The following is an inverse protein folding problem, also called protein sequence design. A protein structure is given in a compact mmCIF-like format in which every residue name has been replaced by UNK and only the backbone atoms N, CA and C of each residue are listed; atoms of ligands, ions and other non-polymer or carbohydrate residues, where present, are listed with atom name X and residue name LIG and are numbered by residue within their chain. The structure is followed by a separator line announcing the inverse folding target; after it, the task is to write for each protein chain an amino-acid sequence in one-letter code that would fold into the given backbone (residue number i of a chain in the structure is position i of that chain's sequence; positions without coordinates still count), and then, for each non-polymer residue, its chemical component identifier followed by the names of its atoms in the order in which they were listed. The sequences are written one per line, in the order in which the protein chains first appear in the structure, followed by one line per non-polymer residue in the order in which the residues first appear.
data_IF_349698943801
#
_entry.id   IF_349698943801
#
_cell.length_a   1.000
_cell.length_b   1.000
_cell.length_c   1.000
_cell.angle_alpha   90.00
_cell.angle_beta   90.00
_cell.angle_gamma   90.00
#
_symmetry.space_group_name_H-M   'P 1'
#
loop_
_entity.id
_entity.type
_entity.pdbx_description
1 polymer ?
2 non-polymer ?
3 non-polymer ?
4 non-polymer ?
5 water ?
#
# COMPACT_ATOMS: atom_id res chain seq x y z
N UNK A 3 -6.24 3.03 -23.38
CA UNK A 3 -5.01 2.75 -22.58
C UNK A 3 -5.09 1.32 -22.01
N UNK A 4 -5.99 1.13 -21.04
CA UNK A 4 -6.33 -0.19 -20.55
C UNK A 4 -7.73 -0.54 -21.02
N UNK A 5 -7.89 -1.76 -21.53
CA UNK A 5 -9.20 -2.19 -22.02
C UNK A 5 -10.28 -1.96 -20.97
N UNK A 6 -9.99 -2.28 -19.72
CA UNK A 6 -10.96 -2.09 -18.65
C UNK A 6 -11.23 -0.62 -18.40
N UNK A 7 -10.19 0.22 -18.54
CA UNK A 7 -10.35 1.65 -18.27
C UNK A 7 -11.30 2.29 -19.27
N UNK A 8 -11.10 2.01 -20.56
CA UNK A 8 -11.98 2.59 -21.58
C UNK A 8 -13.43 2.25 -21.33
N UNK A 9 -13.72 0.98 -21.06
CA UNK A 9 -15.10 0.58 -20.78
C UNK A 9 -15.61 1.22 -19.51
N UNK A 10 -14.75 1.40 -18.51
CA UNK A 10 -15.17 2.10 -17.29
C UNK A 10 -15.47 3.56 -17.60
N UNK A 11 -14.66 4.20 -18.45
CA UNK A 11 -14.94 5.57 -18.85
C UNK A 11 -16.30 5.67 -19.52
N UNK A 12 -16.52 4.87 -20.57
CA UNK A 12 -17.83 4.84 -21.22
C UNK A 12 -18.93 4.58 -20.20
N UNK A 13 -18.70 3.64 -19.29
CA UNK A 13 -19.72 3.29 -18.30
C UNK A 13 -20.07 4.49 -17.43
N UNK A 14 -19.07 5.27 -17.00
CA UNK A 14 -19.36 6.44 -16.18
C UNK A 14 -20.16 7.48 -16.96
N UNK A 15 -19.78 7.72 -18.22
CA UNK A 15 -20.46 8.71 -19.04
C UNK A 15 -21.91 8.30 -19.30
N UNK A 16 -22.11 7.06 -19.76
CA UNK A 16 -23.47 6.60 -20.03
C UNK A 16 -24.37 6.67 -18.81
N UNK A 17 -23.79 6.76 -17.60
CA UNK A 17 -24.55 7.00 -16.39
C UNK A 17 -24.51 8.46 -15.96
N UNK A 18 -24.13 9.35 -16.86
CA UNK A 18 -24.25 10.78 -16.61
C UNK A 18 -23.18 11.37 -15.75
N UNK A 19 -21.94 10.91 -15.89
CA UNK A 19 -20.80 11.45 -15.18
C UNK A 19 -19.86 12.06 -16.21
N UNK A 20 -19.61 13.35 -16.07
CA UNK A 20 -18.88 14.06 -17.10
C UNK A 20 -17.41 14.18 -16.74
N UNK A 21 -16.51 14.14 -17.72
CA UNK A 21 -15.10 14.40 -17.44
C UNK A 21 -14.87 15.85 -17.08
N UNK A 22 -13.78 16.09 -16.34
CA UNK A 22 -13.40 17.42 -15.90
C UNK A 22 -11.93 17.64 -16.18
N UNK A 23 -11.61 18.78 -16.76
CA UNK A 23 -10.23 19.11 -17.16
C UNK A 23 -9.56 19.88 -16.02
N UNK A 24 -8.64 19.22 -15.32
CA UNK A 24 -7.82 19.87 -14.32
C UNK A 24 -6.44 20.16 -14.91
N UNK A 25 -5.92 21.36 -14.64
CA UNK A 25 -4.60 21.73 -15.11
C UNK A 25 -3.60 21.69 -13.96
N UNK A 26 -2.32 21.86 -14.31
CA UNK A 26 -1.25 21.64 -13.36
C UNK A 26 -1.45 22.47 -12.09
N UNK A 27 -1.08 21.87 -10.96
CA UNK A 27 -1.10 22.48 -9.63
C UNK A 27 -2.52 22.54 -9.05
N UNK A 28 -3.54 22.14 -9.80
CA UNK A 28 -4.89 22.09 -9.26
C UNK A 28 -5.05 20.90 -8.32
N UNK A 29 -5.97 21.04 -7.38
CA UNK A 29 -6.28 19.98 -6.42
C UNK A 29 -7.63 19.39 -6.77
N UNK A 30 -7.63 18.14 -7.25
CA UNK A 30 -8.90 17.45 -7.50
C UNK A 30 -9.67 17.31 -6.20
N UNK A 31 -8.97 17.09 -5.10
CA UNK A 31 -9.55 17.23 -3.78
C UNK A 31 -8.42 17.53 -2.79
N UNK A 32 -8.77 18.16 -1.68
CA UNK A 32 -7.82 18.45 -0.63
C UNK A 32 -8.28 17.76 0.66
N UNK A 33 -7.44 17.86 1.70
CA UNK A 33 -7.61 17.05 2.89
C UNK A 33 -8.71 17.57 3.82
N UNK A 34 -9.16 18.82 3.66
CA UNK A 34 -10.19 19.39 4.50
C UNK A 34 -11.58 19.28 3.87
N UNK A 35 -11.73 18.42 2.87
CA UNK A 35 -13.00 18.26 2.16
C UNK A 35 -13.85 17.26 2.92
N UNK A 36 -14.98 17.67 3.53
CA UNK A 36 -15.82 16.69 4.23
C UNK A 36 -16.55 15.74 3.31
N UNK A 37 -16.56 16.00 2.00
CA UNK A 37 -17.11 15.06 1.03
C UNK A 37 -16.01 14.10 0.59
N UNK A 38 -16.31 12.81 0.64
CA UNK A 38 -15.38 11.79 0.18
C UNK A 38 -15.71 11.40 -1.25
N UNK A 39 -14.69 11.35 -2.10
CA UNK A 39 -14.87 11.14 -3.52
C UNK A 39 -14.20 9.85 -3.98
N UNK A 40 -14.65 9.35 -5.13
CA UNK A 40 -13.94 8.32 -5.88
C UNK A 40 -13.50 8.95 -7.20
N UNK A 41 -12.21 9.28 -7.28
CA UNK A 41 -11.67 9.94 -8.46
C UNK A 41 -11.22 8.86 -9.45
N UNK A 42 -11.65 8.99 -10.69
CA UNK A 42 -11.18 8.14 -11.78
C UNK A 42 -10.30 8.99 -12.67
N UNK A 43 -9.00 9.00 -12.36
CA UNK A 43 -8.02 9.73 -13.16
C UNK A 43 -7.86 9.01 -14.49
N UNK A 44 -8.54 9.50 -15.52
CA UNK A 44 -8.47 8.86 -16.83
C UNK A 44 -7.14 9.18 -17.53
N UNK A 45 -6.82 10.46 -17.67
CA UNK A 45 -5.56 10.90 -18.25
C UNK A 45 -4.94 11.98 -17.39
N UNK A 46 -3.63 12.06 -17.42
CA UNK A 46 -2.88 13.02 -16.63
C UNK A 46 -2.09 12.33 -15.52
N UNK A 47 -1.34 13.15 -14.80
CA UNK A 47 -0.48 12.68 -13.72
C UNK A 47 -0.80 13.50 -12.47
N UNK A 48 -0.89 12.81 -11.34
CA UNK A 48 -1.22 13.45 -10.07
C UNK A 48 -0.30 12.89 -8.98
N UNK A 49 -0.28 13.59 -7.85
CA UNK A 49 0.43 13.13 -6.67
C UNK A 49 -0.47 13.29 -5.45
N UNK A 50 -0.24 12.43 -4.47
CA UNK A 50 -0.98 12.47 -3.21
C UNK A 50 -0.10 13.13 -2.16
N UNK A 51 -0.56 14.27 -1.63
CA UNK A 51 0.21 15.03 -0.67
C UNK A 51 -0.52 15.09 0.67
N UNK A 52 0.23 15.47 1.70
CA UNK A 52 -0.33 15.67 3.04
C UNK A 52 0.34 16.87 3.68
N UNK A 53 -0.47 17.77 4.20
CA UNK A 53 0.01 18.93 4.94
C UNK A 53 -0.01 18.58 6.42
N UNK A 54 1.14 18.71 7.07
CA UNK A 54 1.24 18.38 8.48
C UNK A 54 0.75 19.55 9.33
N UNK A 55 0.67 19.32 10.64
CA UNK A 55 0.37 20.41 11.56
C UNK A 55 1.39 21.53 11.44
N UNK A 56 2.66 21.18 11.23
CA UNK A 56 3.68 22.20 10.99
C UNK A 56 3.42 23.00 9.73
N UNK A 57 2.56 22.52 8.84
CA UNK A 57 2.39 23.10 7.54
C UNK A 57 3.34 22.55 6.48
N UNK A 58 4.06 21.48 6.79
CA UNK A 58 5.01 20.90 5.85
C UNK A 58 4.28 19.97 4.89
N UNK A 59 4.53 20.16 3.60
CA UNK A 59 3.86 19.39 2.55
C UNK A 59 4.68 18.13 2.28
N UNK A 60 4.02 16.98 2.32
CA UNK A 60 4.66 15.69 2.13
C UNK A 60 4.05 15.01 0.91
N UNK A 61 4.87 14.74 -0.10
CA UNK A 61 4.46 13.86 -1.18
C UNK A 61 4.45 12.42 -0.69
N UNK A 62 3.44 11.65 -1.13
CA UNK A 62 3.24 10.31 -0.61
C UNK A 62 3.12 9.27 -1.71
N UNK A 63 2.58 9.66 -2.87
CA UNK A 63 2.35 8.71 -3.94
C UNK A 63 2.07 9.47 -5.22
N UNK A 64 2.31 8.82 -6.35
CA UNK A 64 2.05 9.38 -7.66
C UNK A 64 1.15 8.42 -8.43
N UNK A 65 0.19 8.99 -9.18
CA UNK A 65 -0.72 8.19 -9.99
C UNK A 65 -0.79 8.76 -11.40
N UNK A 66 -0.96 7.86 -12.37
CA UNK A 66 -1.10 8.22 -13.77
C UNK A 66 -2.32 7.55 -14.34
N UNK A 67 -3.08 8.29 -15.14
CA UNK A 67 -4.28 7.73 -15.75
C UNK A 67 -3.93 6.61 -16.71
N UNK A 68 -4.79 5.60 -16.85
CA UNK A 68 -6.04 5.48 -16.10
C UNK A 68 -5.76 4.90 -14.72
N UNK A 69 -6.47 5.39 -13.71
CA UNK A 69 -6.34 4.84 -12.36
C UNK A 69 -7.46 5.38 -11.49
N UNK A 70 -7.69 4.72 -10.36
CA UNK A 70 -8.73 5.09 -9.41
C UNK A 70 -8.06 5.56 -8.11
N UNK A 71 -8.60 6.62 -7.53
CA UNK A 71 -8.10 7.15 -6.27
C UNK A 71 -9.29 7.55 -5.41
N UNK A 72 -9.64 6.71 -4.44
CA UNK A 72 -10.78 6.94 -3.56
C UNK A 72 -10.29 7.51 -2.23
N UNK A 73 -10.96 8.57 -1.76
CA UNK A 73 -10.62 9.19 -0.49
C UNK A 73 -11.47 8.66 0.66
N UNK A 74 -12.56 7.95 0.39
CA UNK A 74 -13.42 7.45 1.43
C UNK A 74 -13.66 5.95 1.29
N UNK A 75 -14.10 5.36 2.40
CA UNK A 75 -14.39 3.93 2.43
C UNK A 75 -15.70 3.65 1.70
N UNK A 76 -15.71 2.57 0.91
CA UNK A 76 -16.87 2.28 0.08
C UNK A 76 -18.10 2.05 0.94
N UNK A 77 -17.94 1.38 2.08
CA UNK A 77 -19.07 1.02 2.92
C UNK A 77 -19.50 2.20 3.79
N UNK A 78 -18.64 2.64 4.70
CA UNK A 78 -18.98 3.69 5.64
C UNK A 78 -18.95 5.09 5.02
N UNK A 79 -18.35 5.23 3.83
CA UNK A 79 -18.23 6.53 3.16
C UNK A 79 -17.45 7.54 4.00
N UNK A 80 -16.67 7.06 4.97
CA UNK A 80 -15.78 7.87 5.79
C UNK A 80 -14.41 7.97 5.14
N UNK A 81 -13.70 9.04 5.47
CA UNK A 81 -12.35 9.24 4.96
C UNK A 81 -11.45 8.09 5.37
N UNK A 82 -10.67 7.58 4.41
CA UNK A 82 -9.58 6.66 4.73
C UNK A 82 -8.36 7.40 5.23
N UNK A 83 -8.25 8.69 4.94
CA UNK A 83 -7.09 9.47 5.29
C UNK A 83 -7.15 10.87 4.71
N UNK A 84 -6.68 11.85 5.47
CA UNK A 84 -6.72 13.24 5.06
C UNK A 84 -5.56 13.49 4.09
N UNK A 85 -5.86 13.41 2.80
CA UNK A 85 -4.85 13.62 1.77
C UNK A 85 -5.36 14.64 0.75
N UNK A 86 -4.41 15.20 0.02
CA UNK A 86 -4.71 16.06 -1.12
C UNK A 86 -4.24 15.37 -2.39
N UNK A 87 -4.99 15.53 -3.47
CA UNK A 87 -4.63 14.96 -4.77
C UNK A 87 -4.37 16.13 -5.72
N UNK A 88 -3.11 16.32 -6.07
CA UNK A 88 -2.68 17.45 -6.88
C UNK A 88 -2.29 16.98 -8.28
N UNK A 89 -2.62 17.77 -9.28
CA UNK A 89 -2.19 17.51 -10.65
C UNK A 89 -0.78 18.06 -10.83
N UNK A 90 0.07 17.30 -11.50
CA UNK A 90 1.45 17.72 -11.74
C UNK A 90 1.76 17.65 -13.23
N UNK A 91 0.84 17.06 -14.01
CA UNK A 91 0.92 17.15 -15.47
C UNK A 91 0.28 18.46 -15.93
N UNK A 92 0.57 18.83 -17.19
CA UNK A 92 0.03 20.08 -17.71
C UNK A 92 -1.49 20.09 -17.64
N UNK A 93 -2.11 18.99 -18.00
CA UNK A 93 -3.56 18.88 -17.92
C UNK A 93 -3.89 17.45 -17.53
N UNK A 94 -5.09 17.27 -17.01
CA UNK A 94 -5.52 15.99 -16.49
C UNK A 94 -7.03 15.88 -16.61
N UNK A 95 -7.50 14.74 -17.11
CA UNK A 95 -8.91 14.43 -17.19
C UNK A 95 -9.27 13.47 -16.06
N UNK A 96 -10.32 13.79 -15.33
CA UNK A 96 -10.72 12.99 -14.17
C UNK A 96 -12.24 13.04 -14.05
N UNK A 97 -12.80 11.93 -13.60
CA UNK A 97 -14.24 11.79 -13.41
C UNK A 97 -14.51 11.79 -11.91
N UNK A 98 -14.90 12.94 -11.38
CA UNK A 98 -15.18 13.07 -9.96
C UNK A 98 -16.57 12.53 -9.67
N UNK A 99 -16.66 11.64 -8.68
CA UNK A 99 -17.90 10.94 -8.35
C UNK A 99 -18.01 10.84 -6.83
N UNK A 100 -19.20 11.16 -6.31
CA UNK A 100 -19.46 10.89 -4.90
C UNK A 100 -19.28 9.41 -4.61
N UNK A 101 -18.93 9.10 -3.36
CA UNK A 101 -18.71 7.71 -3.00
C UNK A 101 -20.04 6.95 -2.97
N UNK A 102 -21.09 7.59 -2.46
CA UNK A 102 -22.40 6.95 -2.42
C UNK A 102 -22.88 6.58 -3.83
N UNK A 103 -22.52 7.38 -4.83
CA UNK A 103 -22.90 7.07 -6.20
C UNK A 103 -22.04 5.95 -6.77
N UNK A 104 -20.76 5.89 -6.39
CA UNK A 104 -19.91 4.78 -6.80
C UNK A 104 -20.50 3.46 -6.33
N UNK A 105 -20.81 3.37 -5.04
CA UNK A 105 -21.44 2.20 -4.46
C UNK A 105 -22.58 1.71 -5.36
N UNK A 106 -23.35 2.66 -5.89
CA UNK A 106 -24.47 2.32 -6.76
C UNK A 106 -24.00 1.76 -8.09
N UNK A 107 -23.04 2.44 -8.73
CA UNK A 107 -22.63 2.07 -10.08
C UNK A 107 -21.95 0.70 -10.11
N UNK A 108 -21.10 0.42 -9.12
CA UNK A 108 -20.40 -0.85 -9.11
C UNK A 108 -21.31 -2.01 -8.72
N UNK A 109 -22.43 -1.71 -8.06
CA UNK A 109 -23.36 -2.76 -7.65
C UNK A 109 -24.08 -3.37 -8.84
N UNK A 110 -24.33 -2.57 -9.88
CA UNK A 110 -25.03 -3.04 -11.06
C UNK A 110 -24.07 -3.52 -12.15
N UNK A 111 -22.77 -3.60 -11.86
CA UNK A 111 -21.80 -4.02 -12.87
C UNK A 111 -20.56 -4.56 -12.15
N UNK A 112 -20.60 -5.86 -11.84
CA UNK A 112 -19.49 -6.50 -11.13
C UNK A 112 -18.18 -6.41 -11.92
N UNK A 113 -18.25 -6.38 -13.25
CA UNK A 113 -17.03 -6.26 -14.06
C UNK A 113 -16.25 -5.01 -13.67
N UNK A 114 -16.93 -3.85 -13.65
CA UNK A 114 -16.25 -2.63 -13.25
C UNK A 114 -15.94 -2.63 -11.76
N UNK A 115 -16.73 -3.34 -10.96
CA UNK A 115 -16.45 -3.44 -9.52
C UNK A 115 -15.11 -4.13 -9.30
N UNK A 116 -14.86 -5.23 -10.01
CA UNK A 116 -13.56 -5.91 -9.90
C UNK A 116 -12.43 -5.01 -10.36
N UNK A 117 -12.65 -4.25 -11.44
CA UNK A 117 -11.62 -3.35 -11.94
C UNK A 117 -11.18 -2.37 -10.86
N UNK A 118 -12.13 -1.74 -10.19
CA UNK A 118 -11.80 -0.83 -9.09
C UNK A 118 -11.12 -1.60 -7.97
N UNK A 119 -11.59 -2.81 -7.69
CA UNK A 119 -10.96 -3.65 -6.68
C UNK A 119 -9.50 -3.90 -7.04
N UNK A 120 -9.21 -4.15 -8.32
CA UNK A 120 -7.86 -4.45 -8.75
C UNK A 120 -6.94 -3.25 -8.59
N UNK A 121 -7.47 -2.03 -8.75
CA UNK A 121 -6.62 -0.85 -8.59
C UNK A 121 -6.11 -0.73 -7.17
N UNK A 122 -6.84 -1.27 -6.19
CA UNK A 122 -6.34 -1.32 -4.82
C UNK A 122 -5.24 -2.37 -4.69
N UNK A 123 -5.40 -3.51 -5.35
CA UNK A 123 -4.40 -4.57 -5.29
C UNK A 123 -3.08 -4.09 -5.88
N UNK A 124 -3.14 -3.28 -6.94
CA UNK A 124 -1.90 -2.79 -7.56
C UNK A 124 -1.20 -1.80 -6.66
N UNK A 125 -1.95 -0.96 -5.93
CA UNK A 125 -1.33 -0.05 -4.98
C UNK A 125 -0.64 -0.82 -3.86
N UNK A 126 -1.36 -1.74 -3.21
CA UNK A 126 -0.79 -2.51 -2.12
C UNK A 126 0.48 -3.22 -2.58
N UNK A 127 0.40 -3.94 -3.68
CA UNK A 127 1.53 -4.74 -4.13
C UNK A 127 2.64 -3.87 -4.72
N UNK A 128 2.29 -2.70 -5.26
CA UNK A 128 3.32 -1.75 -5.67
C UNK A 128 4.11 -1.25 -4.46
N UNK A 129 3.41 -1.03 -3.35
CA UNK A 129 4.07 -0.55 -2.13
C UNK A 129 4.99 -1.61 -1.56
N UNK A 130 4.56 -2.88 -1.59
CA UNK A 130 5.38 -3.95 -1.05
C UNK A 130 6.66 -4.12 -1.85
N UNK A 131 6.57 -4.08 -3.18
CA UNK A 131 7.76 -4.16 -4.01
C UNK A 131 8.68 -2.98 -3.75
N UNK A 132 8.13 -1.77 -3.73
CA UNK A 132 8.92 -0.57 -3.42
C UNK A 132 9.55 -0.70 -2.04
N UNK A 133 8.84 -1.33 -1.10
CA UNK A 133 9.36 -1.47 0.25
C UNK A 133 10.45 -2.53 0.34
N UNK A 134 10.34 -3.60 -0.45
CA UNK A 134 11.39 -4.60 -0.48
C UNK A 134 12.68 -4.03 -1.04
N UNK A 135 12.60 -3.34 -2.18
CA UNK A 135 13.80 -2.78 -2.80
C UNK A 135 14.47 -1.74 -1.91
N UNK A 136 13.67 -1.00 -1.13
CA UNK A 136 14.26 -0.06 -0.18
C UNK A 136 14.79 -0.76 1.06
N UNK A 137 14.20 -1.91 1.43
CA UNK A 137 14.58 -2.62 2.64
C UNK A 137 15.85 -3.45 2.45
N UNK A 138 16.49 -3.38 1.29
CA UNK A 138 17.71 -4.15 1.02
C UNK A 138 18.78 -3.21 0.50
N UNK A 139 18.40 -2.35 -0.46
CA UNK A 139 19.32 -1.41 -1.07
C UNK A 139 19.02 0.03 -0.65
N UNK A 140 18.34 0.21 0.48
CA UNK A 140 18.11 1.54 1.01
C UNK A 140 17.59 2.51 -0.04
N UNK A 141 18.08 3.75 0.03
CA UNK A 141 17.66 4.77 -0.93
C UNK A 141 18.11 4.44 -2.34
N UNK A 142 19.10 3.56 -2.51
CA UNK A 142 19.54 3.20 -3.85
C UNK A 142 18.43 2.49 -4.62
N UNK A 143 17.76 1.53 -3.97
CA UNK A 143 16.65 0.85 -4.61
C UNK A 143 15.46 1.76 -4.84
N UNK A 144 15.26 2.75 -3.96
CA UNK A 144 14.16 3.69 -4.13
C UNK A 144 14.38 4.55 -5.37
N UNK A 145 15.50 5.26 -5.43
CA UNK A 145 15.80 6.09 -6.59
C UNK A 145 15.84 5.23 -7.86
N UNK A 146 16.55 4.10 -7.80
CA UNK A 146 16.57 3.19 -8.95
C UNK A 146 15.17 2.67 -9.26
N UNK A 147 14.39 2.37 -8.22
CA UNK A 147 13.01 1.97 -8.44
C UNK A 147 12.21 3.06 -9.14
N UNK A 148 12.36 4.30 -8.68
CA UNK A 148 11.66 5.42 -9.29
C UNK A 148 12.11 5.60 -10.74
N UNK A 149 13.42 5.56 -10.97
CA UNK A 149 13.95 5.67 -12.33
C UNK A 149 13.45 4.53 -13.20
N UNK A 150 13.42 3.32 -12.65
CA UNK A 150 12.92 2.16 -13.41
C UNK A 150 11.51 2.41 -13.91
N UNK A 151 10.64 2.97 -13.06
CA UNK A 151 9.28 3.27 -13.48
C UNK A 151 9.29 4.30 -14.60
N UNK A 152 10.04 5.39 -14.42
CA UNK A 152 10.16 6.39 -15.47
C UNK A 152 10.66 5.78 -16.77
N UNK A 153 11.66 4.89 -16.68
CA UNK A 153 12.21 4.26 -17.87
C UNK A 153 11.14 3.44 -18.59
N UNK A 154 10.49 2.52 -17.88
CA UNK A 154 9.51 1.64 -18.51
C UNK A 154 8.36 2.43 -19.10
N UNK A 155 7.94 3.50 -18.44
CA UNK A 155 6.71 4.22 -18.81
C UNK A 155 6.98 5.26 -19.89
N UNK A 156 8.02 6.07 -19.72
CA UNK A 156 8.29 7.20 -20.60
C UNK A 156 9.58 7.03 -21.40
N UNK A 157 10.03 5.80 -21.58
CA UNK A 157 11.22 5.56 -22.37
C UNK A 157 10.93 5.45 -23.86
N UNK A 158 11.99 5.54 -24.65
CA UNK A 158 11.90 5.43 -26.09
C UNK A 158 13.07 4.61 -26.61
N UNK A 159 12.81 3.82 -27.65
CA UNK A 159 13.83 2.95 -28.24
C UNK A 159 14.70 3.77 -29.18
N UNK A 160 15.60 4.56 -28.60
CA UNK A 160 16.53 5.39 -29.36
C UNK A 160 17.94 4.86 -29.18
N UNK A 161 18.71 4.66 -30.27
CA UNK A 161 20.08 4.14 -30.12
C UNK A 161 20.93 4.90 -29.12
N UNK A 162 20.63 6.18 -28.90
CA UNK A 162 21.36 6.94 -27.89
C UNK A 162 21.18 6.31 -26.51
N UNK A 163 19.96 5.92 -26.18
CA UNK A 163 19.68 5.27 -24.90
C UNK A 163 18.20 4.99 -24.74
N UNK A 164 17.60 5.54 -23.68
CA UNK A 164 16.16 5.47 -23.46
C UNK A 164 15.70 6.88 -23.13
N UNK A 165 14.94 7.48 -24.03
CA UNK A 165 14.55 8.89 -23.93
C UNK A 165 13.39 9.02 -22.96
N UNK A 166 13.61 9.66 -21.83
CA UNK A 166 12.54 9.95 -20.88
C UNK A 166 11.64 11.00 -21.52
N UNK A 167 10.40 10.61 -21.83
CA UNK A 167 9.51 11.46 -22.63
C UNK A 167 8.94 12.63 -21.85
N UNK A 168 8.79 12.50 -20.54
CA UNK A 168 8.14 13.50 -19.71
C UNK A 168 8.48 14.91 -20.17
N UNK A 169 7.44 15.67 -20.54
CA UNK A 169 7.63 17.11 -20.71
C UNK A 169 8.28 17.67 -19.46
N UNK A 170 9.14 18.68 -19.64
CA UNK A 170 9.98 19.16 -18.54
C UNK A 170 9.18 19.54 -17.31
N UNK A 171 7.86 19.59 -17.40
CA UNK A 171 7.05 20.01 -16.27
C UNK A 171 7.15 19.04 -15.11
N UNK A 172 7.25 17.75 -15.42
CA UNK A 172 7.29 16.70 -14.40
C UNK A 172 8.67 16.10 -14.22
N UNK A 173 9.64 16.43 -15.07
CA UNK A 173 10.99 15.91 -14.92
C UNK A 173 11.61 16.40 -13.62
N UNK A 174 11.87 17.70 -13.52
CA UNK A 174 12.44 18.27 -12.31
C UNK A 174 11.44 18.39 -11.17
N UNK A 175 10.18 17.98 -11.37
CA UNK A 175 9.23 17.95 -10.26
C UNK A 175 9.76 17.10 -9.11
N UNK A 176 10.59 16.10 -9.43
CA UNK A 176 11.25 15.26 -8.43
C UNK A 176 10.32 14.87 -7.28
N UNK A 187 20.35 16.64 -1.01
CA UNK A 187 20.32 15.74 0.14
C UNK A 187 21.04 14.43 -0.18
N UNK A 188 20.93 13.98 -1.43
CA UNK A 188 21.56 12.73 -1.86
C UNK A 188 22.11 12.90 -3.27
N UNK A 189 23.00 13.87 -3.46
CA UNK A 189 23.63 14.06 -4.76
C UNK A 189 24.65 12.96 -5.06
N UNK A 190 25.07 12.19 -4.04
CA UNK A 190 25.96 11.07 -4.30
C UNK A 190 25.29 10.00 -5.15
N UNK A 191 23.97 9.87 -5.04
CA UNK A 191 23.25 8.86 -5.81
C UNK A 191 23.12 9.29 -7.26
N UNK A 192 22.62 10.51 -7.49
CA UNK A 192 22.55 11.02 -8.86
C UNK A 192 23.94 11.09 -9.48
N UNK A 193 24.97 11.33 -8.65
CA UNK A 193 26.34 11.38 -9.15
C UNK A 193 26.87 9.98 -9.43
N UNK A 194 26.62 9.04 -8.52
CA UNK A 194 27.09 7.68 -8.73
C UNK A 194 26.47 7.05 -9.98
N UNK A 195 25.39 7.62 -10.50
CA UNK A 195 24.78 7.18 -11.75
C UNK A 195 25.16 8.09 -12.91
N UNK A 196 25.22 9.41 -12.69
CA UNK A 196 25.76 10.30 -13.71
C UNK A 196 27.12 9.81 -14.19
N UNK A 197 27.95 9.32 -13.27
CA UNK A 197 29.31 8.91 -13.62
C UNK A 197 29.32 7.56 -14.33
N UNK A 198 28.38 6.69 -13.99
CA UNK A 198 28.49 5.27 -14.30
C UNK A 198 27.89 4.90 -15.66
N UNK A 199 27.51 5.87 -16.48
CA UNK A 199 26.85 5.58 -17.76
C UNK A 199 25.56 4.82 -17.53
N UNK A 200 24.82 5.22 -16.51
CA UNK A 200 23.49 4.68 -16.26
C UNK A 200 22.40 5.66 -16.67
N UNK A 201 22.66 6.95 -16.50
CA UNK A 201 21.75 8.01 -16.92
C UNK A 201 22.59 9.13 -17.53
N UNK A 202 22.14 9.70 -18.64
CA UNK A 202 22.83 10.80 -19.30
C UNK A 202 21.78 11.74 -19.86
N UNK A 203 21.93 13.00 -19.63
CA UNK A 203 21.06 14.01 -20.23
C UNK A 203 21.83 14.63 -21.40
N UNK A 204 21.74 13.97 -22.56
CA UNK A 204 22.54 14.38 -23.72
C UNK A 204 22.04 15.69 -24.31
N UNK A 205 20.73 15.77 -24.59
CA UNK A 205 20.15 16.92 -25.25
C UNK A 205 19.50 17.89 -24.28
N UNK A 206 19.97 17.93 -23.03
CA UNK A 206 19.27 18.54 -21.91
C UNK A 206 18.09 17.69 -21.44
N UNK A 207 18.06 16.42 -21.84
CA UNK A 207 16.95 15.52 -21.55
C UNK A 207 17.51 14.16 -21.16
N UNK A 208 16.96 13.59 -20.09
CA UNK A 208 17.50 12.37 -19.52
C UNK A 208 17.49 11.22 -20.51
N UNK A 209 18.53 10.39 -20.45
CA UNK A 209 18.60 9.13 -21.17
C UNK A 209 19.02 8.03 -20.19
N UNK A 210 19.04 6.79 -20.69
CA UNK A 210 19.41 5.63 -19.88
C UNK A 210 20.31 4.73 -20.74
N UNK A 211 21.52 4.48 -20.26
CA UNK A 211 22.46 3.61 -20.96
C UNK A 211 22.64 2.26 -20.27
N UNK A 212 22.01 2.06 -19.11
CA UNK A 212 22.13 0.78 -18.38
C UNK A 212 20.82 0.58 -17.60
N UNK A 213 19.89 -0.15 -18.21
CA UNK A 213 18.66 -0.54 -17.52
C UNK A 213 18.89 -1.68 -16.55
N UNK A 214 20.00 -2.41 -16.69
CA UNK A 214 20.26 -3.54 -15.80
C UNK A 214 20.67 -3.07 -14.41
N UNK A 215 21.30 -1.91 -14.31
CA UNK A 215 21.62 -1.34 -13.00
C UNK A 215 20.35 -1.10 -12.20
N UNK A 216 19.34 -0.52 -12.84
CA UNK A 216 18.08 -0.24 -12.16
C UNK A 216 17.36 -1.53 -11.77
N UNK A 217 17.29 -2.48 -12.70
CA UNK A 217 16.70 -3.77 -12.39
C UNK A 217 17.38 -4.42 -11.19
N UNK A 218 18.72 -4.34 -11.13
CA UNK A 218 19.44 -5.06 -10.10
C UNK A 218 19.15 -4.51 -8.71
N UNK A 219 18.98 -3.19 -8.60
CA UNK A 219 18.74 -2.56 -7.31
C UNK A 219 17.27 -2.27 -7.03
N UNK A 220 16.40 -2.47 -8.02
CA UNK A 220 14.95 -2.46 -7.82
C UNK A 220 14.38 -3.79 -8.30
N UNK A 221 14.86 -4.91 -7.75
CA UNK A 221 14.46 -6.22 -8.29
C UNK A 221 12.98 -6.52 -8.11
N UNK A 222 12.41 -6.21 -6.95
CA UNK A 222 11.00 -6.52 -6.72
C UNK A 222 10.10 -5.59 -7.52
N UNK A 223 10.45 -4.30 -7.60
CA UNK A 223 9.69 -3.39 -8.45
C UNK A 223 9.69 -3.88 -9.89
N UNK A 224 10.84 -4.40 -10.36
CA UNK A 224 10.90 -4.97 -11.69
C UNK A 224 9.95 -6.15 -11.82
N UNK A 225 9.93 -7.03 -10.82
CA UNK A 225 8.98 -8.13 -10.82
C UNK A 225 7.55 -7.61 -10.88
N UNK A 226 7.22 -6.62 -10.03
CA UNK A 226 5.88 -6.06 -10.03
C UNK A 226 5.51 -5.52 -11.41
N UNK A 227 6.41 -4.74 -12.00
CA UNK A 227 6.14 -4.20 -13.34
C UNK A 227 6.01 -5.30 -14.38
N UNK A 228 6.69 -6.42 -14.17
CA UNK A 228 6.56 -7.55 -15.08
C UNK A 228 5.20 -8.21 -14.95
N UNK A 229 4.60 -8.18 -13.75
CA UNK A 229 3.30 -8.79 -13.52
C UNK A 229 2.14 -7.83 -13.71
N UNK A 230 2.32 -6.54 -13.39
CA UNK A 230 1.24 -5.56 -13.48
C UNK A 230 1.17 -4.90 -14.85
N UNK A 231 2.32 -4.60 -15.45
CA UNK A 231 2.39 -3.99 -16.78
C UNK A 231 3.27 -4.83 -17.69
N UNK A 232 2.93 -6.12 -17.86
CA UNK A 232 3.78 -6.98 -18.70
C UNK A 232 3.96 -6.45 -20.11
N UNK A 233 2.95 -5.80 -20.67
CA UNK A 233 3.08 -5.19 -21.99
C UNK A 233 4.20 -4.15 -21.99
N UNK A 234 4.19 -3.25 -21.00
CA UNK A 234 5.21 -2.21 -20.93
C UNK A 234 6.57 -2.78 -20.51
N UNK A 235 6.57 -3.85 -19.70
CA UNK A 235 7.83 -4.39 -19.21
C UNK A 235 8.66 -4.98 -20.35
N UNK A 236 8.02 -5.71 -21.26
CA UNK A 236 8.76 -6.40 -22.31
C UNK A 236 9.24 -5.52 -23.43
N UNK A 237 8.69 -4.31 -23.56
CA UNK A 237 9.07 -3.43 -24.66
C UNK A 237 10.53 -3.01 -24.56
N UNK A 238 11.12 -3.06 -23.37
CA UNK A 238 12.56 -2.84 -23.21
C UNK A 238 13.34 -4.13 -23.06
N UNK A 239 12.68 -5.24 -22.72
CA UNK A 239 13.34 -6.53 -22.60
C UNK A 239 13.05 -7.39 -23.82
N UNK B 4 -14.61 -9.17 15.80
CA UNK B 4 -15.29 -8.21 14.94
C UNK B 4 -16.55 -8.84 14.33
N UNK B 5 -17.58 -8.01 14.14
CA UNK B 5 -18.84 -8.51 13.61
C UNK B 5 -18.76 -8.77 12.11
N UNK B 6 -18.30 -7.78 11.34
CA UNK B 6 -18.17 -7.94 9.90
C UNK B 6 -17.36 -9.19 9.57
N UNK B 7 -16.21 -9.36 10.25
CA UNK B 7 -15.38 -10.53 10.01
C UNK B 7 -16.12 -11.81 10.37
N UNK B 8 -16.83 -11.82 11.49
CA UNK B 8 -17.62 -12.98 11.87
C UNK B 8 -18.65 -13.32 10.80
N UNK B 9 -19.31 -12.30 10.24
CA UNK B 9 -20.27 -12.53 9.18
C UNK B 9 -19.61 -13.12 7.94
N UNK B 10 -18.33 -12.79 7.70
CA UNK B 10 -17.60 -13.38 6.59
C UNK B 10 -17.17 -14.80 6.91
N UNK B 11 -16.68 -15.05 8.11
CA UNK B 11 -16.39 -16.41 8.56
C UNK B 11 -17.56 -17.33 8.26
N UNK B 12 -18.75 -16.96 8.72
CA UNK B 12 -19.90 -17.84 8.58
C UNK B 12 -20.42 -17.86 7.15
N UNK B 13 -20.27 -16.76 6.41
CA UNK B 13 -20.63 -16.77 4.99
C UNK B 13 -19.73 -17.73 4.21
N UNK B 14 -18.45 -17.80 4.58
CA UNK B 14 -17.56 -18.77 3.95
C UNK B 14 -17.98 -20.20 4.27
N UNK B 15 -18.32 -20.46 5.54
CA UNK B 15 -18.69 -21.82 5.94
C UNK B 15 -20.02 -22.23 5.33
N UNK B 16 -20.98 -21.31 5.23
CA UNK B 16 -22.24 -21.62 4.56
C UNK B 16 -21.99 -22.20 3.17
N UNK B 17 -21.08 -21.59 2.42
CA UNK B 17 -20.77 -22.03 1.06
C UNK B 17 -19.77 -23.17 1.02
N UNK B 18 -19.63 -23.93 2.10
CA UNK B 18 -18.84 -25.15 2.09
C UNK B 18 -17.34 -24.96 2.22
N UNK B 19 -16.88 -23.78 2.60
CA UNK B 19 -15.46 -23.53 2.79
C UNK B 19 -15.14 -23.77 4.27
N UNK B 20 -14.34 -24.83 4.56
CA UNK B 20 -13.96 -25.17 5.92
C UNK B 20 -12.72 -24.39 6.34
N UNK B 21 -12.59 -24.08 7.63
CA UNK B 21 -11.32 -23.53 8.11
C UNK B 21 -10.21 -24.56 8.08
N UNK B 22 -8.98 -24.08 8.19
CA UNK B 22 -7.80 -24.93 8.17
C UNK B 22 -6.80 -24.39 9.17
N UNK B 23 -6.43 -25.20 10.16
CA UNK B 23 -5.50 -24.79 11.20
C UNK B 23 -4.07 -24.92 10.71
N UNK B 24 -3.29 -23.86 10.92
CA UNK B 24 -1.88 -23.85 10.60
C UNK B 24 -1.06 -23.65 11.88
N UNK B 25 0.20 -24.05 11.82
CA UNK B 25 1.10 -23.98 12.97
C UNK B 25 2.26 -23.06 12.63
N UNK B 26 3.03 -22.70 13.67
CA UNK B 26 4.12 -21.76 13.49
C UNK B 26 5.07 -22.24 12.41
N UNK B 27 5.60 -21.29 11.63
CA UNK B 27 6.56 -21.52 10.55
C UNK B 27 5.98 -22.31 9.39
N UNK B 28 4.67 -22.55 9.38
CA UNK B 28 4.03 -23.18 8.23
C UNK B 28 3.71 -22.14 7.16
N UNK B 29 3.55 -22.60 5.93
CA UNK B 29 3.26 -21.73 4.79
C UNK B 29 1.84 -21.97 4.31
N UNK B 30 1.03 -20.91 4.31
CA UNK B 30 -0.33 -21.00 3.77
C UNK B 30 -0.30 -20.99 2.25
N UNK B 31 0.62 -20.25 1.65
CA UNK B 31 0.91 -20.37 0.22
C UNK B 31 2.32 -19.86 -0.02
N UNK B 32 2.96 -20.39 -1.06
CA UNK B 32 4.35 -20.06 -1.36
C UNK B 32 4.46 -19.49 -2.77
N UNK B 33 5.59 -18.85 -3.04
CA UNK B 33 5.76 -18.07 -4.26
C UNK B 33 5.79 -18.93 -5.53
N UNK B 34 5.91 -20.25 -5.41
CA UNK B 34 5.94 -21.11 -6.58
C UNK B 34 4.59 -21.73 -6.90
N UNK B 35 3.63 -21.65 -5.97
CA UNK B 35 2.29 -22.15 -6.22
C UNK B 35 1.65 -21.35 -7.35
N UNK B 36 1.40 -21.95 -8.51
CA UNK B 36 0.75 -21.21 -9.60
C UNK B 36 -0.70 -20.86 -9.30
N UNK B 37 -1.31 -21.50 -8.31
CA UNK B 37 -2.67 -21.18 -7.91
C UNK B 37 -2.67 -19.91 -7.07
N UNK B 38 -3.57 -18.99 -7.40
CA UNK B 38 -3.71 -17.75 -6.67
C UNK B 38 -4.88 -17.87 -5.71
N UNK B 39 -4.68 -17.41 -4.47
CA UNK B 39 -5.62 -17.64 -3.39
C UNK B 39 -6.10 -16.32 -2.81
N UNK B 40 -7.22 -16.42 -2.10
CA UNK B 40 -7.67 -15.37 -1.18
C UNK B 40 -7.69 -15.96 0.21
N UNK B 41 -6.71 -15.58 1.02
CA UNK B 41 -6.58 -16.10 2.37
C UNK B 41 -7.39 -15.24 3.31
N UNK B 42 -8.33 -15.84 4.04
CA UNK B 42 -9.05 -15.17 5.10
C UNK B 42 -8.48 -15.67 6.42
N UNK B 43 -7.56 -14.90 6.99
CA UNK B 43 -6.92 -15.26 8.26
C UNK B 43 -7.86 -14.87 9.39
N UNK B 44 -8.67 -15.83 9.84
CA UNK B 44 -9.63 -15.53 10.91
C UNK B 44 -8.92 -15.23 12.21
N UNK B 45 -7.97 -16.08 12.60
CA UNK B 45 -7.25 -15.90 13.86
C UNK B 45 -5.82 -16.38 13.68
N UNK B 46 -4.88 -15.62 14.22
CA UNK B 46 -3.47 -15.93 14.15
C UNK B 46 -2.68 -14.73 13.68
N UNK B 47 -1.39 -14.96 13.41
CA UNK B 47 -0.48 -13.91 12.96
C UNK B 47 0.39 -14.50 11.85
N UNK B 48 0.49 -13.78 10.74
CA UNK B 48 1.26 -14.21 9.59
C UNK B 48 2.19 -13.09 9.15
N UNK B 49 3.16 -13.44 8.30
CA UNK B 49 4.05 -12.47 7.70
C UNK B 49 4.24 -12.81 6.23
N UNK B 50 4.24 -11.76 5.39
CA UNK B 50 4.44 -11.91 3.96
C UNK B 50 5.93 -11.75 3.65
N UNK B 51 6.55 -12.80 3.11
CA UNK B 51 7.98 -12.80 2.87
C UNK B 51 8.27 -12.91 1.38
N UNK B 52 9.33 -12.21 0.95
CA UNK B 52 9.89 -12.37 -0.38
C UNK B 52 11.33 -12.83 -0.24
N UNK B 53 11.75 -13.73 -1.12
CA UNK B 53 13.09 -14.32 -1.07
C UNK B 53 13.92 -13.70 -2.19
N UNK B 54 14.93 -12.93 -1.83
CA UNK B 54 15.92 -12.51 -2.81
C UNK B 54 16.66 -13.74 -3.32
N UNK B 55 17.29 -13.61 -4.49
CA UNK B 55 17.91 -14.74 -5.16
C UNK B 55 19.31 -15.04 -4.62
N UNK B 56 19.59 -14.73 -3.36
CA UNK B 56 20.70 -15.32 -2.62
C UNK B 56 20.22 -16.11 -1.41
N UNK B 57 18.90 -16.18 -1.18
CA UNK B 57 18.32 -16.94 -0.10
C UNK B 57 17.76 -16.11 1.04
N UNK B 58 18.14 -14.83 1.12
CA UNK B 58 17.73 -14.02 2.25
C UNK B 58 16.21 -13.83 2.28
N UNK B 59 15.61 -14.14 3.42
CA UNK B 59 14.19 -13.91 3.62
C UNK B 59 13.96 -12.44 3.92
N UNK B 60 12.93 -11.86 3.29
CA UNK B 60 12.59 -10.45 3.46
C UNK B 60 11.20 -10.37 4.09
N UNK B 61 11.14 -9.95 5.35
CA UNK B 61 9.88 -9.81 6.06
C UNK B 61 9.27 -8.47 5.65
N UNK B 62 8.27 -8.50 4.78
CA UNK B 62 7.73 -7.29 4.17
C UNK B 62 6.48 -6.77 4.87
N UNK B 63 5.61 -7.65 5.35
CA UNK B 63 4.39 -7.20 6.01
C UNK B 63 3.88 -8.29 6.93
N UNK B 64 3.16 -7.88 7.96
CA UNK B 64 2.56 -8.79 8.92
C UNK B 64 1.05 -8.59 8.94
N UNK B 65 0.32 -9.66 9.24
CA UNK B 65 -1.14 -9.63 9.27
C UNK B 65 -1.63 -10.33 10.52
N UNK B 66 -2.67 -9.76 11.12
CA UNK B 66 -3.37 -10.36 12.25
C UNK B 66 -4.82 -10.60 11.87
N UNK B 67 -5.32 -11.78 12.21
CA UNK B 67 -6.71 -12.09 11.91
C UNK B 67 -7.62 -11.27 12.79
N UNK B 68 -8.78 -10.84 12.29
CA UNK B 68 -9.26 -11.16 10.95
C UNK B 68 -8.69 -10.21 9.90
N UNK B 69 -8.32 -10.75 8.75
CA UNK B 69 -7.84 -9.94 7.63
C UNK B 69 -7.82 -10.80 6.38
N UNK B 70 -7.61 -10.16 5.23
CA UNK B 70 -7.63 -10.82 3.93
C UNK B 70 -6.29 -10.59 3.25
N UNK B 71 -5.73 -11.67 2.71
CA UNK B 71 -4.52 -11.62 1.88
C UNK B 71 -4.83 -12.33 0.57
N UNK B 72 -4.38 -11.76 -0.55
CA UNK B 72 -4.69 -12.29 -1.87
C UNK B 72 -3.44 -12.32 -2.70
N UNK B 73 -3.13 -13.49 -3.27
CA UNK B 73 -1.94 -13.66 -4.09
C UNK B 73 -2.21 -13.47 -5.58
N UNK B 74 -3.43 -13.13 -5.97
CA UNK B 74 -3.72 -12.87 -7.37
C UNK B 74 -4.63 -11.67 -7.51
N UNK B 75 -4.47 -10.96 -8.62
CA UNK B 75 -5.38 -9.89 -8.97
C UNK B 75 -6.76 -10.48 -9.29
N UNK B 76 -7.80 -9.82 -8.81
CA UNK B 76 -9.15 -10.39 -8.89
C UNK B 76 -9.68 -10.35 -10.31
N UNK B 77 -9.26 -9.36 -11.10
CA UNK B 77 -9.79 -9.22 -12.45
C UNK B 77 -9.22 -10.29 -13.39
N UNK B 78 -7.89 -10.30 -13.55
CA UNK B 78 -7.24 -11.20 -14.50
C UNK B 78 -6.86 -12.54 -13.91
N UNK B 79 -6.93 -12.69 -12.59
CA UNK B 79 -6.48 -13.91 -11.92
C UNK B 79 -5.02 -14.19 -12.26
N UNK B 80 -4.19 -13.15 -12.24
CA UNK B 80 -2.74 -13.26 -12.37
C UNK B 80 -2.08 -12.86 -11.06
N UNK B 81 -0.83 -13.29 -10.90
CA UNK B 81 -0.15 -13.20 -9.61
C UNK B 81 0.13 -11.76 -9.23
N UNK B 82 -0.08 -11.44 -7.95
CA UNK B 82 0.35 -10.14 -7.43
C UNK B 82 1.87 -10.07 -7.36
N UNK B 83 2.51 -11.20 -7.09
CA UNK B 83 3.94 -11.22 -6.90
C UNK B 83 4.37 -12.56 -6.38
N UNK B 84 5.69 -12.72 -6.27
CA UNK B 84 6.29 -13.95 -5.76
C UNK B 84 6.48 -13.77 -4.26
N UNK B 85 5.50 -14.23 -3.50
CA UNK B 85 5.46 -14.05 -2.06
C UNK B 85 5.07 -15.35 -1.38
N UNK B 86 5.46 -15.45 -0.11
CA UNK B 86 5.02 -16.52 0.77
C UNK B 86 4.25 -15.91 1.92
N UNK B 87 3.40 -16.72 2.54
CA UNK B 87 2.61 -16.29 3.69
C UNK B 87 2.95 -17.23 4.84
N UNK B 88 3.88 -16.81 5.70
CA UNK B 88 4.37 -17.65 6.79
C UNK B 88 3.58 -17.36 8.06
N UNK B 89 3.22 -18.43 8.77
CA UNK B 89 2.58 -18.31 10.07
C UNK B 89 3.66 -18.17 11.13
N UNK B 90 3.61 -17.10 11.92
CA UNK B 90 4.58 -16.87 12.97
C UNK B 90 3.98 -17.02 14.36
N UNK B 91 2.66 -16.94 14.50
CA UNK B 91 2.03 -17.32 15.75
C UNK B 91 2.16 -18.83 15.96
N UNK B 92 1.77 -19.29 17.16
CA UNK B 92 1.82 -20.71 17.44
C UNK B 92 0.84 -21.48 16.56
N UNK B 93 -0.41 -21.02 16.51
CA UNK B 93 -1.44 -21.65 15.70
C UNK B 93 -2.32 -20.56 15.10
N UNK B 94 -2.60 -20.67 13.80
CA UNK B 94 -3.39 -19.69 13.08
C UNK B 94 -4.47 -20.40 12.27
N UNK B 95 -5.68 -19.84 12.29
CA UNK B 95 -6.81 -20.35 11.53
C UNK B 95 -6.97 -19.51 10.27
N UNK B 96 -7.15 -20.18 9.13
CA UNK B 96 -7.25 -19.48 7.86
C UNK B 96 -8.15 -20.26 6.90
N UNK B 97 -9.05 -19.55 6.24
CA UNK B 97 -9.87 -20.12 5.17
C UNK B 97 -9.15 -19.87 3.85
N UNK B 98 -8.77 -20.94 3.17
CA UNK B 98 -8.07 -20.85 1.89
C UNK B 98 -9.09 -20.99 0.78
N UNK B 99 -9.04 -20.08 -0.18
CA UNK B 99 -10.04 -19.99 -1.24
C UNK B 99 -9.33 -19.68 -2.54
N UNK B 100 -9.54 -20.52 -3.55
CA UNK B 100 -9.06 -20.18 -4.88
C UNK B 100 -9.63 -18.83 -5.31
N UNK B 101 -8.83 -18.05 -6.03
CA UNK B 101 -9.28 -16.72 -6.44
C UNK B 101 -10.48 -16.83 -7.37
N UNK B 102 -10.56 -17.94 -8.12
CA UNK B 102 -11.73 -18.17 -8.97
C UNK B 102 -13.01 -18.20 -8.16
N UNK B 103 -12.99 -18.92 -7.03
CA UNK B 103 -14.18 -19.03 -6.20
C UNK B 103 -14.51 -17.72 -5.49
N UNK B 104 -13.50 -16.88 -5.25
CA UNK B 104 -13.74 -15.61 -4.58
C UNK B 104 -14.70 -14.75 -5.38
N UNK B 105 -14.46 -14.62 -6.68
CA UNK B 105 -15.32 -13.78 -7.50
C UNK B 105 -16.76 -14.23 -7.46
N UNK B 106 -16.99 -15.54 -7.34
CA UNK B 106 -18.36 -16.06 -7.30
C UNK B 106 -19.01 -15.77 -5.95
N UNK B 107 -18.25 -15.92 -4.86
CA UNK B 107 -18.80 -15.66 -3.53
C UNK B 107 -19.19 -14.19 -3.39
N UNK B 108 -18.39 -13.28 -3.94
CA UNK B 108 -18.66 -11.86 -3.80
C UNK B 108 -19.71 -11.37 -4.80
N UNK B 109 -19.75 -11.98 -6.00
CA UNK B 109 -20.75 -11.58 -6.98
C UNK B 109 -22.17 -11.78 -6.44
N UNK B 110 -22.37 -12.79 -5.60
CA UNK B 110 -23.69 -13.04 -5.05
C UNK B 110 -24.05 -12.03 -3.97
N UNK B 111 -23.07 -11.59 -3.18
CA UNK B 111 -23.31 -10.73 -2.02
C UNK B 111 -22.43 -9.49 -2.10
N UNK B 112 -23.07 -8.32 -2.16
CA UNK B 112 -22.32 -7.06 -2.18
C UNK B 112 -21.76 -6.71 -0.81
N UNK B 113 -22.42 -7.14 0.26
CA UNK B 113 -21.98 -6.76 1.60
C UNK B 113 -20.58 -7.29 1.88
N UNK B 114 -20.36 -8.58 1.65
CA UNK B 114 -19.03 -9.14 1.83
C UNK B 114 -18.06 -8.65 0.76
N UNK B 115 -18.56 -8.26 -0.41
CA UNK B 115 -17.72 -7.57 -1.38
C UNK B 115 -17.20 -6.25 -0.81
N UNK B 116 -18.08 -5.49 -0.15
CA UNK B 116 -17.64 -4.25 0.50
C UNK B 116 -16.68 -4.53 1.65
N UNK B 117 -16.85 -5.65 2.34
CA UNK B 117 -15.92 -5.99 3.43
C UNK B 117 -14.51 -6.21 2.88
N UNK B 118 -14.37 -7.10 1.89
CA UNK B 118 -13.06 -7.33 1.29
C UNK B 118 -12.55 -6.05 0.66
N UNK B 119 -13.44 -5.26 0.06
CA UNK B 119 -13.04 -4.04 -0.63
C UNK B 119 -12.48 -3.01 0.35
N UNK B 120 -13.21 -2.75 1.44
CA UNK B 120 -12.74 -1.78 2.41
C UNK B 120 -11.54 -2.30 3.19
N UNK B 121 -11.33 -3.62 3.19
CA UNK B 121 -10.12 -4.17 3.80
C UNK B 121 -8.88 -3.76 3.01
N UNK B 122 -8.92 -3.93 1.68
CA UNK B 122 -7.83 -3.45 0.85
C UNK B 122 -7.70 -1.94 0.94
N UNK B 123 -8.81 -1.22 1.14
CA UNK B 123 -8.72 0.23 1.30
C UNK B 123 -7.88 0.58 2.52
N UNK B 124 -8.09 -0.13 3.63
CA UNK B 124 -7.33 0.15 4.84
C UNK B 124 -5.84 -0.13 4.61
N UNK B 125 -5.52 -1.27 4.00
CA UNK B 125 -4.13 -1.63 3.77
C UNK B 125 -3.41 -0.56 2.96
N UNK B 126 -4.09 0.01 1.96
CA UNK B 126 -3.48 1.09 1.17
C UNK B 126 -3.21 2.30 2.04
N UNK B 127 -4.24 2.78 2.75
CA UNK B 127 -4.08 3.97 3.59
C UNK B 127 -3.09 3.70 4.72
N UNK B 128 -3.13 2.48 5.27
CA UNK B 128 -2.17 2.10 6.31
C UNK B 128 -0.75 2.37 5.84
N UNK B 129 -0.39 1.88 4.67
CA UNK B 129 0.98 2.05 4.18
C UNK B 129 1.29 3.52 3.92
N UNK B 130 0.32 4.25 3.36
CA UNK B 130 0.54 5.69 3.13
C UNK B 130 0.77 6.42 4.44
N UNK B 131 0.09 6.00 5.51
CA UNK B 131 0.26 6.66 6.79
C UNK B 131 1.63 6.35 7.39
N UNK B 132 2.07 5.09 7.32
CA UNK B 132 3.40 4.75 7.81
C UNK B 132 4.46 5.51 7.03
N UNK B 133 4.42 5.45 5.70
CA UNK B 133 5.39 6.17 4.90
C UNK B 133 5.37 7.66 5.21
N UNK B 134 4.18 8.22 5.43
CA UNK B 134 4.10 9.63 5.81
C UNK B 134 4.89 9.87 7.09
N UNK B 135 4.58 9.14 8.15
CA UNK B 135 5.27 9.33 9.43
C UNK B 135 6.77 9.12 9.29
N UNK B 136 7.20 8.21 8.41
CA UNK B 136 8.62 7.94 8.25
C UNK B 136 9.33 9.03 7.48
N UNK B 137 8.64 9.68 6.54
CA UNK B 137 9.22 10.81 5.83
C UNK B 137 9.26 12.08 6.68
N UNK B 138 8.41 12.18 7.70
CA UNK B 138 8.38 13.35 8.56
C UNK B 138 9.36 13.21 9.72
N UNK B 139 9.51 12.00 10.26
CA UNK B 139 10.30 11.78 11.46
C UNK B 139 11.29 10.63 11.32
N UNK B 140 11.52 10.15 10.10
CA UNK B 140 12.52 9.12 9.88
C UNK B 140 12.22 7.87 10.69
N UNK B 141 13.29 7.19 11.12
CA UNK B 141 13.13 5.97 11.89
C UNK B 141 12.38 6.21 13.18
N UNK B 142 12.53 7.40 13.78
CA UNK B 142 11.78 7.72 14.99
C UNK B 142 10.29 7.52 14.77
N UNK B 143 9.77 8.04 13.66
CA UNK B 143 8.37 7.84 13.35
C UNK B 143 8.03 6.38 13.08
N UNK B 144 8.91 5.68 12.36
CA UNK B 144 8.68 4.27 12.09
C UNK B 144 8.66 3.46 13.37
N UNK B 145 9.56 3.76 14.30
CA UNK B 145 9.60 3.03 15.56
C UNK B 145 8.36 3.34 16.38
N UNK B 146 8.07 4.63 16.57
CA UNK B 146 6.89 5.02 17.34
C UNK B 146 5.61 4.49 16.70
N UNK B 147 5.55 4.50 15.37
CA UNK B 147 4.37 3.96 14.71
C UNK B 147 4.20 2.48 14.95
N UNK B 148 5.26 1.71 14.71
CA UNK B 148 5.24 0.29 15.04
C UNK B 148 4.88 0.09 16.51
N UNK B 149 5.48 0.89 17.40
CA UNK B 149 5.15 0.80 18.82
C UNK B 149 3.70 1.15 19.08
N UNK B 150 3.14 2.07 18.29
CA UNK B 150 1.74 2.44 18.45
C UNK B 150 0.81 1.29 18.07
N UNK B 151 1.20 0.48 17.08
CA UNK B 151 0.42 -0.70 16.73
C UNK B 151 0.31 -1.63 17.94
N UNK B 152 1.46 -2.07 18.45
CA UNK B 152 1.49 -3.00 19.57
C UNK B 152 0.71 -2.48 20.77
N UNK B 153 0.51 -1.17 20.87
CA UNK B 153 -0.23 -0.60 21.98
C UNK B 153 -1.73 -0.59 21.71
N UNK B 154 -2.15 -0.06 20.56
CA UNK B 154 -3.59 0.01 20.26
C UNK B 154 -4.21 -1.37 20.19
N UNK B 155 -3.50 -2.34 19.62
CA UNK B 155 -4.04 -3.67 19.41
C UNK B 155 -3.85 -4.53 20.65
N UNK B 156 -2.61 -4.93 20.92
CA UNK B 156 -2.30 -5.86 22.00
C UNK B 156 -2.09 -5.18 23.34
N UNK B 157 -2.55 -3.93 23.49
CA UNK B 157 -2.36 -3.18 24.71
C UNK B 157 -3.54 -3.27 25.65
N UNK B 158 -3.25 -3.06 26.93
CA UNK B 158 -4.28 -3.04 27.96
C UNK B 158 -3.77 -2.21 29.13
N UNK B 159 -4.68 -1.49 29.78
CA UNK B 159 -4.32 -0.58 30.85
C UNK B 159 -4.07 -1.35 32.14
N UNK B 160 -2.96 -1.03 32.80
CA UNK B 160 -2.55 -1.70 34.04
C UNK B 160 -1.98 -0.64 35.00
N UNK B 161 -1.54 -1.02 36.19
CA UNK B 161 -0.92 -0.01 37.07
C UNK B 161 0.36 0.57 36.49
N UNK B 162 1.19 -0.27 35.87
CA UNK B 162 2.48 0.15 35.34
C UNK B 162 2.40 0.63 33.89
N UNK B 163 1.25 1.15 33.48
CA UNK B 163 1.08 1.67 32.13
C UNK B 163 0.23 0.78 31.26
N UNK B 164 0.54 0.73 29.96
CA UNK B 164 -0.20 -0.08 29.00
C UNK B 164 0.65 -1.28 28.67
N UNK B 165 0.23 -2.45 29.16
CA UNK B 165 1.00 -3.67 28.98
C UNK B 165 0.68 -4.31 27.64
N UNK B 166 1.71 -4.84 26.99
CA UNK B 166 1.58 -5.51 25.69
C UNK B 166 1.18 -6.97 25.93
N UNK B 167 -0.03 -7.32 25.50
CA UNK B 167 -0.56 -8.67 25.68
C UNK B 167 0.00 -9.58 24.58
N UNK B 168 1.31 -9.80 24.65
CA UNK B 168 1.98 -10.65 23.69
C UNK B 168 2.86 -11.66 24.42
N UNK B 169 2.61 -12.94 24.17
CA UNK B 169 3.56 -13.98 24.52
C UNK B 169 4.92 -13.61 23.99
N UNK B 170 5.91 -13.51 24.89
CA UNK B 170 7.23 -13.08 24.48
C UNK B 170 7.83 -13.96 23.40
N UNK B 171 7.24 -15.13 23.13
CA UNK B 171 7.55 -15.86 21.90
C UNK B 171 7.37 -14.95 20.69
N UNK B 172 6.24 -14.23 20.65
CA UNK B 172 5.97 -13.33 19.53
C UNK B 172 6.83 -12.08 19.60
N UNK B 173 7.10 -11.59 20.82
CA UNK B 173 7.84 -10.33 20.99
C UNK B 173 9.16 -10.36 20.23
N UNK B 174 10.07 -11.26 20.63
CA UNK B 174 11.41 -11.27 20.05
C UNK B 174 11.41 -11.55 18.55
N UNK B 175 10.25 -11.91 17.97
CA UNK B 175 10.17 -11.98 16.52
C UNK B 175 10.35 -10.61 15.89
N UNK B 176 10.04 -9.54 16.63
CA UNK B 176 10.27 -8.17 16.18
C UNK B 176 9.69 -7.94 14.79
N UNK B 185 21.01 -1.56 12.87
CA UNK B 185 20.39 -1.74 14.18
C UNK B 185 21.00 -0.81 15.21
N UNK B 186 22.09 -0.13 14.82
CA UNK B 186 22.72 0.84 15.72
C UNK B 186 21.83 2.05 15.91
N UNK B 187 21.31 2.60 14.81
CA UNK B 187 20.39 3.73 14.92
C UNK B 187 19.09 3.33 15.60
N UNK B 188 18.69 2.07 15.45
CA UNK B 188 17.48 1.59 16.12
C UNK B 188 17.71 1.54 17.63
N UNK B 189 18.92 1.19 18.06
CA UNK B 189 19.22 1.17 19.48
C UNK B 189 19.16 2.56 20.08
N UNK B 190 19.70 3.55 19.36
CA UNK B 190 19.66 4.93 19.84
C UNK B 190 18.23 5.37 20.16
N UNK B 191 17.29 5.04 19.28
CA UNK B 191 15.91 5.50 19.47
C UNK B 191 15.29 4.81 20.67
N UNK B 192 15.31 3.47 20.69
CA UNK B 192 14.70 2.76 21.81
C UNK B 192 15.35 3.18 23.13
N UNK B 193 16.63 3.54 23.09
CA UNK B 193 17.32 3.98 24.30
C UNK B 193 16.64 5.21 24.88
N UNK B 194 16.42 6.25 24.06
CA UNK B 194 15.77 7.46 24.55
C UNK B 194 14.38 7.14 25.09
N UNK B 195 13.62 6.29 24.39
CA UNK B 195 12.31 5.90 24.87
C UNK B 195 12.41 5.28 26.26
N UNK B 196 13.48 4.52 26.50
CA UNK B 196 13.68 3.90 27.82
C UNK B 196 13.95 4.95 28.89
N UNK B 197 14.85 5.90 28.60
CA UNK B 197 15.25 6.86 29.62
C UNK B 197 14.12 7.83 29.95
N UNK B 198 13.32 8.21 28.95
CA UNK B 198 12.13 9.02 29.20
C UNK B 198 10.97 8.20 29.73
N UNK B 199 11.14 6.90 29.88
CA UNK B 199 10.12 6.01 30.44
C UNK B 199 8.85 5.98 29.60
N UNK B 200 8.94 6.37 28.32
CA UNK B 200 7.84 6.11 27.39
C UNK B 200 7.56 4.63 27.33
N UNK B 201 8.58 3.81 27.59
CA UNK B 201 8.45 2.35 27.71
C UNK B 201 9.23 1.91 28.94
N UNK B 202 9.15 0.62 29.24
CA UNK B 202 9.81 0.07 30.43
C UNK B 202 10.35 -1.32 30.12
N UNK B 203 10.70 -2.07 31.17
CA UNK B 203 11.21 -3.42 31.02
C UNK B 203 10.85 -4.24 32.26
N UNK B 204 9.68 -3.99 32.81
CA UNK B 204 9.33 -4.50 34.14
C UNK B 204 8.81 -5.92 34.09
N UNK B 205 9.22 -6.73 35.07
CA UNK B 205 8.75 -8.11 35.21
C UNK B 205 8.96 -8.91 33.94
N UNK B 206 10.00 -8.54 33.17
CA UNK B 206 10.31 -9.12 31.87
C UNK B 206 9.27 -8.75 30.82
N UNK B 207 8.28 -7.91 31.15
CA UNK B 207 7.24 -7.52 30.23
C UNK B 207 7.63 -6.22 29.52
N UNK B 208 6.69 -5.65 28.78
CA UNK B 208 6.89 -4.36 28.13
C UNK B 208 5.62 -3.53 28.28
N UNK B 209 5.72 -2.40 28.95
CA UNK B 209 4.60 -1.50 29.16
C UNK B 209 4.86 -0.18 28.43
N UNK B 210 3.78 0.46 28.01
CA UNK B 210 3.82 1.79 27.41
C UNK B 210 3.10 2.74 28.35
N UNK B 211 3.77 3.83 28.73
CA UNK B 211 3.24 4.79 29.69
C UNK B 211 2.93 6.14 29.09
N UNK B 212 3.64 6.56 28.05
CA UNK B 212 3.39 7.83 27.37
C UNK B 212 2.91 7.53 25.96
N UNK B 213 1.63 7.21 25.84
CA UNK B 213 1.04 7.02 24.51
C UNK B 213 1.07 8.32 23.72
N UNK B 214 0.99 9.46 24.40
CA UNK B 214 0.98 10.75 23.70
C UNK B 214 2.28 10.99 22.94
N UNK B 215 3.39 10.48 23.47
CA UNK B 215 4.66 10.60 22.77
C UNK B 215 4.61 9.88 21.43
N UNK B 216 4.17 8.62 21.44
CA UNK B 216 4.09 7.85 20.20
C UNK B 216 3.21 8.55 19.17
N UNK B 217 2.09 9.11 19.62
CA UNK B 217 1.17 9.78 18.69
C UNK B 217 1.83 11.01 18.07
N UNK B 218 2.75 11.65 18.78
CA UNK B 218 3.38 12.87 18.26
C UNK B 218 4.23 12.58 17.04
N UNK B 219 5.04 11.52 17.09
CA UNK B 219 5.97 11.21 16.01
C UNK B 219 5.42 10.18 15.04
N UNK B 220 4.27 9.58 15.33
CA UNK B 220 3.55 8.78 14.35
C UNK B 220 2.14 9.33 14.17
N UNK B 221 2.01 10.62 13.86
CA UNK B 221 0.65 11.22 13.83
C UNK B 221 -0.22 10.66 12.73
N UNK B 222 0.32 10.44 11.54
CA UNK B 222 -0.50 9.97 10.43
C UNK B 222 -0.99 8.54 10.67
N UNK B 223 -0.14 7.70 11.27
CA UNK B 223 -0.60 6.37 11.64
C UNK B 223 -1.65 6.43 12.73
N UNK B 224 -1.50 7.36 13.68
CA UNK B 224 -2.53 7.57 14.69
C UNK B 224 -3.84 7.99 14.04
N UNK B 225 -3.77 8.85 13.02
CA UNK B 225 -4.96 9.21 12.26
C UNK B 225 -5.57 7.98 11.59
N UNK B 226 -4.72 7.10 11.06
CA UNK B 226 -5.23 5.92 10.36
C UNK B 226 -6.10 5.07 11.27
N UNK B 227 -5.69 4.89 12.52
CA UNK B 227 -6.52 4.15 13.46
C UNK B 227 -7.88 4.82 13.65
N UNK B 228 -7.88 6.11 13.99
CA UNK B 228 -9.12 6.84 14.20
C UNK B 228 -10.07 6.68 13.02
N UNK B 229 -9.53 6.64 11.80
CA UNK B 229 -10.35 6.55 10.59
C UNK B 229 -10.66 5.12 10.18
N UNK B 230 -9.75 4.17 10.45
CA UNK B 230 -9.91 2.79 10.00
C UNK B 230 -10.17 1.80 11.12
N UNK B 231 -9.78 2.11 12.35
CA UNK B 231 -10.06 1.25 13.51
C UNK B 231 -10.49 2.12 14.68
N UNK B 232 -11.61 2.85 14.52
CA UNK B 232 -12.02 3.80 15.57
C UNK B 232 -12.37 3.14 16.88
N UNK B 233 -12.93 1.93 16.86
CA UNK B 233 -13.25 1.24 18.11
C UNK B 233 -11.99 0.97 18.91
N UNK B 234 -10.92 0.52 18.24
CA UNK B 234 -9.64 0.31 18.93
C UNK B 234 -9.02 1.64 19.34
N UNK B 235 -9.19 2.68 18.53
CA UNK B 235 -8.60 3.98 18.84
C UNK B 235 -9.23 4.59 20.07
N UNK B 236 -10.57 4.60 20.13
CA UNK B 236 -11.26 5.18 21.27
C UNK B 236 -11.05 4.42 22.57
N UNK B 237 -10.60 3.17 22.48
CA UNK B 237 -10.34 2.38 23.68
C UNK B 237 -9.30 3.05 24.55
N UNK B 238 -8.14 3.39 23.98
CA UNK B 238 -7.04 4.02 24.70
C UNK B 238 -7.03 5.54 24.48
N UNK B 239 -8.20 6.16 24.41
CA UNK B 239 -8.29 7.61 24.22
C UNK B 239 -9.61 8.13 24.78
X LIG C 1 -11.12 12.78 0.43
X LIG D 1 -6.58 7.90 -0.79
X LIG D 1 -5.83 6.63 -1.18
X LIG D 1 -6.52 5.37 -0.65
X LIG D 1 -5.73 6.55 -2.58
X LIG E 1 0.10 2.69 -7.52
X LIG E 1 0.85 2.99 -8.81
X LIG E 1 0.28 2.23 -10.01
X LIG E 1 0.77 4.37 -9.08
X LIG F 1 8.65 -4.05 9.83
X LIG F 1 8.54 -2.82 9.56
X LIG F 1 9.54 -2.10 9.50
X LIG F 1 7.14 -2.23 9.33
X LIG F 1 6.10 -3.33 8.97
X LIG F 1 5.77 -3.16 7.18
X LIG F 1 6.32 -1.49 7.15
X LIG F 1 5.99 -0.56 6.17
X LIG F 1 5.07 -0.88 4.95
X LIG F 1 3.80 -1.76 5.02
X LIG F 1 5.01 -2.25 4.22
X LIG F 1 6.58 0.81 6.36
X LIG F 1 6.28 1.94 5.36
X LIG F 1 7.44 2.37 4.49
X LIG F 1 8.56 2.97 5.03
X LIG F 1 9.61 3.41 4.36
X LIG F 1 9.64 3.25 2.97
X LIG F 1 10.77 3.70 2.20
X LIG F 1 10.82 3.56 0.84
X LIG F 1 9.72 2.96 0.17
X LIG F 1 8.63 2.53 0.89
X LIG F 1 8.55 2.66 2.30
X LIG F 1 7.44 2.22 3.11
X LIG F 1 7.38 1.06 7.45
X LIG F 1 7.71 0.07 8.42
X LIG F 1 8.42 0.34 9.38
X LIG F 1 7.14 -1.22 8.24
X LIG G 1 2.36 -16.71 -5.33
X LIG H 1 -1.28 -4.23 6.55
X LIG H 1 -1.97 -3.94 7.88
X LIG H 1 -3.20 -3.06 7.72
X LIG H 1 -2.33 -5.17 8.48
X LIG I 1 -0.43 -9.31 -1.41
X LIG I 1 -1.42 -8.26 -0.90
X LIG I 1 -2.69 -8.21 -1.74
X LIG I 1 -1.76 -8.56 0.43
#
# INVERSE_FOLDING_TARGET
GAMNAQAEEFKKYLETNGIKPKQFHKKELIFNQWDPQEYCIFLYDGITKLTSISENGTIMNLQYYKGAFVIMSGFIDTETSVGYYNLEVISEQATAYVIKINELKELLSKNLTHFFYVFQTLQKQVSYSLAKFNDFSINGKLGSICGQLLILTYVYGKETPDGIKITLDNLTMQELGYSSGIAHSSAVSRIISKLKQEKVIVYKNSCFYVQNLDYLKRYAPKLDEWFYLACPATWGKLN
GAMNAQAEEFKKYLETNGIKPKQFHKKELIFNQWDPQEYCIFLYDGITKLTSISENGTIMNLQYYKGAFVIMSGFIDTETSVGYYNLEVISEQATAYVIKINELKELLSKNLTHFFYVFQTLQKQVSYSLAKFNDFSINGKLGSICGQLLILTYVYGKETPDGIKITLDNLTMQELGYSSGIAHSSAVSRIISKLKQEKVIVYKNSCFYVQNLDYLKRYAPKLDEWFYLACPATWGKLN
NA NA
IPA C1 C2 C3 O2
IPA C1 C2 C3 O2
K29 O01 C02 O03 C04 C05 S06 C07 C08 C09 C10 C11 C12 C13 C14 C15 N16 C17 C18 C19 C20 C21 C22 C23 C24 C25 O26 N27
NA NA
IPA C1 C2 C3 O2
IPA C1 C2 C3 O2
#
